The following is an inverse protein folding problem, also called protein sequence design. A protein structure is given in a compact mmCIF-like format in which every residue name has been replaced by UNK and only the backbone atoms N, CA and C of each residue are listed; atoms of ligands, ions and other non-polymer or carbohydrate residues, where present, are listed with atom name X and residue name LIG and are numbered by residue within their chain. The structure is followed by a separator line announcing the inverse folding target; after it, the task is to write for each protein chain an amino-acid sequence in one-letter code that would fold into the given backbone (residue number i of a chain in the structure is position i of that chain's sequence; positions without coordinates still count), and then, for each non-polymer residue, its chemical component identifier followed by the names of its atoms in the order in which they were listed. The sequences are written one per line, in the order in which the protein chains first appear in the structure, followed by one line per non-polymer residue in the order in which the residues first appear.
data_IF_485935150118
#
_entry.id   IF_485935150118
#
_cell.length_a   1.000
_cell.length_b   1.000
_cell.length_c   1.000
_cell.angle_alpha   90.00
_cell.angle_beta   90.00
_cell.angle_gamma   90.00
#
_symmetry.space_group_name_H-M   'P 1'
#
loop_
_entity.id
_entity.type
_entity.pdbx_description
1 polymer ?
#
# COMPACT_ATOMS: atom_id res chain seq x y z
N UNK A 1 -4.72 -24.09 15.24
CA UNK A 1 -3.95 -23.49 14.50
C UNK A 1 -3.22 -22.33 13.85
N UNK A 2 -3.28 -21.18 15.39
CA UNK A 2 -1.89 -20.47 15.01
C UNK A 2 -2.11 -19.17 14.61
N UNK A 3 -3.02 -19.11 13.75
CA UNK A 3 -3.72 -18.13 12.88
C UNK A 3 -4.18 -17.05 13.28
N UNK A 4 -4.05 -15.84 13.64
CA UNK A 4 -4.94 -14.60 13.96
C UNK A 4 -4.80 -13.48 13.19
N UNK A 5 -6.63 -13.19 12.94
CA UNK A 5 -6.33 -11.82 11.97
C UNK A 5 -7.30 -10.75 12.79
N UNK A 6 -6.40 -9.77 12.43
CA UNK A 6 -7.06 -8.43 12.86
C UNK A 6 -7.68 -7.69 11.49
N UNK A 7 -8.66 -7.13 11.74
CA UNK A 7 -8.99 -6.00 10.48
C UNK A 7 -9.20 -4.54 10.39
N UNK A 8 -9.03 -3.87 9.70
CA UNK A 8 -9.09 -2.35 10.12
C UNK A 8 -10.10 -1.99 9.02
N UNK A 9 -10.97 -0.88 9.08
CA UNK A 9 -12.22 0.01 7.86
C UNK A 9 -10.63 0.68 7.13
N UNK A 10 -10.94 0.46 5.86
CA UNK A 10 -10.00 0.83 4.94
C UNK A 10 -10.57 2.62 4.29
N UNK A 11 -10.26 3.29 4.27
CA UNK A 11 -10.64 4.95 3.33
C UNK A 11 -11.07 4.26 1.82
N UNK A 12 -12.11 3.93 1.56
CA UNK A 12 -12.71 3.47 0.42
C UNK A 12 -14.39 3.97 0.13
N UNK A 13 -14.86 4.49 -0.81
CA UNK A 13 -16.61 4.92 -0.44
C UNK A 13 -17.15 4.23 -1.31
N UNK A 14 -16.77 2.67 -0.80
CA UNK A 14 -17.88 1.28 -0.62
C UNK A 14 -17.56 0.82 0.38
N UNK A 15 -16.73 1.24 1.28
CA UNK A 15 -16.01 0.33 2.70
C UNK A 15 -15.48 -0.93 2.03
N UNK A 16 -14.23 -0.94 2.53
CA UNK A 16 -12.93 -1.67 2.32
C UNK A 16 -12.42 -2.53 3.80
N UNK A 17 -12.17 -3.50 3.70
CA UNK A 17 -11.36 -4.09 5.20
C UNK A 17 -9.98 -4.90 4.77
N UNK A 18 -9.13 -4.12 5.37
CA UNK A 18 -8.04 -4.38 5.54
C UNK A 18 -7.55 -5.61 6.54
N UNK A 19 -6.66 -5.97 5.98
CA UNK A 19 -6.51 -7.60 7.05
C UNK A 19 -5.17 -7.71 7.26
N UNK A 20 -4.82 -7.93 8.62
CA UNK A 20 -3.44 -8.13 9.28
C UNK A 20 -3.28 -9.87 9.88
N UNK A 21 -2.48 -10.54 9.01
CA UNK A 21 -2.45 -11.70 9.28
C UNK A 21 -1.35 -12.57 10.29
N UNK A 22 -1.72 -12.93 11.13
CA UNK A 22 -0.23 -13.38 12.04
C UNK A 22 0.07 -15.25 12.41
N UNK A 23 1.04 -15.23 11.85
CA UNK A 23 1.16 -16.66 11.69
C UNK A 23 2.36 -16.63 12.53
N UNK A 24 2.83 -17.15 13.75
CA UNK A 24 4.16 -17.23 14.65
C UNK A 24 4.86 -16.01 14.39
N UNK A 25 5.46 -15.90 14.39
CA UNK A 25 6.90 -14.45 14.35
C UNK A 25 6.00 -13.61 13.09
N UNK A 26 5.92 -13.84 12.28
CA UNK A 26 5.05 -13.26 10.79
C UNK A 26 4.32 -12.46 10.60
N UNK A 27 3.97 -11.70 9.98
CA UNK A 27 2.92 -10.69 9.99
C UNK A 27 2.85 -10.53 8.22
N UNK A 28 1.47 -10.28 8.11
CA UNK A 28 1.43 -10.17 6.23
C UNK A 28 -0.24 -9.43 6.86
N UNK A 29 -0.17 -8.16 5.85
CA UNK A 29 -0.83 -7.08 5.59
C UNK A 29 -1.43 -6.98 3.92
N UNK A 30 -2.79 -7.32 4.04
CA UNK A 30 -3.83 -7.04 2.76
C UNK A 30 -4.30 -5.76 2.74
N UNK A 31 -4.08 -5.12 2.65
CA UNK A 31 -4.37 -3.60 2.44
C UNK A 31 -4.96 -3.09 1.32
N UNK A 32 -6.14 -3.55 0.36
CA UNK A 32 -6.62 -3.21 -0.64
C UNK A 32 -6.76 -1.43 -1.34
N UNK A 33 -7.85 -1.21 -1.97
CA UNK A 33 -8.41 -0.16 -2.18
C UNK A 33 -8.44 0.38 -0.91
N UNK A 34 -7.67 1.81 -0.98
CA UNK A 34 -7.36 2.73 0.24
C UNK A 34 -6.98 3.73 -0.20
N UNK A 35 -7.68 4.92 0.11
CA UNK A 35 -7.11 6.28 0.04
C UNK A 35 -6.57 6.96 1.21
N UNK A 36 -5.16 7.57 0.35
CA UNK A 36 -4.64 8.83 1.85
C UNK A 36 -5.04 9.99 1.08
N UNK A 37 -5.75 9.95 1.52
CA UNK A 37 -6.25 11.88 1.08
C UNK A 37 -4.86 12.70 1.47
N UNK A 38 -4.75 13.45 0.58
CA UNK A 38 -3.63 14.91 0.57
C UNK A 38 -4.26 15.69 2.48
N UNK A 39 -3.04 15.79 2.69
CA UNK A 39 -3.40 16.99 4.25
C UNK A 39 -4.19 18.61 3.84
N UNK A 40 -4.20 18.98 3.02
CA UNK A 40 -5.41 19.79 2.07
C UNK A 40 -6.61 19.43 1.77
N UNK A 41 -6.50 18.34 1.65
CA UNK A 41 -8.19 17.91 1.41
C UNK A 41 -9.27 17.57 2.30
N UNK A 42 -10.65 17.93 2.43
CA UNK A 42 -11.37 18.29 3.22
C UNK A 42 -11.41 16.91 3.88
N UNK A 43 -11.31 15.53 2.91
CA UNK A 43 -11.34 14.14 3.75
C UNK A 43 -10.55 13.50 4.37
N UNK A 44 -9.13 14.17 4.60
CA UNK A 44 -7.39 14.04 5.32
C UNK A 44 -8.30 13.91 6.86
N UNK A 45 -8.17 12.51 7.16
CA UNK A 45 -8.31 12.21 8.77
C UNK A 45 -6.75 11.69 9.12
N UNK A 46 -6.32 12.80 9.97
CA UNK A 46 -4.70 12.38 10.62
C UNK A 46 -5.44 10.78 11.39
N UNK A 47 -6.19 10.72 12.34
CA UNK A 47 -6.66 9.64 12.97
C UNK A 47 -6.22 8.33 12.18
N UNK A 48 -6.80 8.44 11.16
CA UNK A 48 -7.02 7.55 9.81
C UNK A 48 -5.46 6.94 9.69
N UNK A 49 -4.35 7.49 8.74
CA UNK A 49 -3.14 7.28 8.52
C UNK A 49 -2.26 6.92 9.97
N UNK A 50 -2.68 7.39 11.09
CA UNK A 50 -1.60 7.05 12.26
C UNK A 50 -2.30 5.77 12.27
N UNK A 51 -3.84 5.43 12.44
CA UNK A 51 -4.16 4.12 12.76
C UNK A 51 -3.94 2.92 11.86
N UNK A 52 -3.42 3.23 10.63
CA UNK A 52 -2.86 2.56 9.54
C UNK A 52 -1.71 2.49 9.55
N UNK A 53 -0.77 3.24 10.07
CA UNK A 53 0.59 3.04 10.36
C UNK A 53 0.58 1.82 11.61
N UNK A 54 0.39 2.25 12.43
CA UNK A 54 0.02 0.97 13.27
C UNK A 54 -0.34 -0.17 13.00
N UNK A 55 -1.55 -0.23 12.07
CA UNK A 55 -2.06 -1.76 11.89
C UNK A 55 -0.65 -2.31 11.16
N UNK A 56 -0.16 -1.77 10.04
CA UNK A 56 0.71 -2.32 9.29
C UNK A 56 2.09 -2.67 9.76
N UNK A 57 2.39 -1.91 10.65
CA UNK A 57 3.83 -1.53 11.39
C UNK A 57 4.47 -3.14 11.39
N UNK A 58 5.69 -3.12 10.84
CA UNK A 58 6.75 -4.30 10.63
C UNK A 58 6.39 -5.86 9.91
N UNK A 59 5.12 -4.91 9.27
CA UNK A 59 4.61 -6.56 8.46
C UNK A 59 6.07 -6.45 7.55
N UNK A 60 6.23 -8.36 7.34
CA UNK A 60 7.16 -9.09 6.53
C UNK A 60 6.57 -8.47 5.26
N UNK A 61 5.38 -8.71 4.92
CA UNK A 61 4.80 -8.66 3.73
C UNK A 61 3.37 -7.62 3.74
N UNK A 62 3.94 -6.51 2.92
CA UNK A 62 2.19 -5.58 2.70
C UNK A 62 2.04 -5.60 1.00
N UNK A 63 0.61 -6.31 1.17
CA UNK A 63 0.54 -6.24 -0.21
C UNK A 63 -0.95 -4.73 -0.14
N UNK A 64 -0.66 -4.19 -1.01
CA UNK A 64 -1.06 -2.23 -1.12
C UNK A 64 -1.59 -2.46 -2.54
N UNK A 65 -2.67 -1.55 -2.87
CA UNK A 65 -3.05 -1.43 -3.77
C UNK A 65 -2.17 0.08 -4.54
N UNK A 66 -1.75 0.51 -5.34
CA UNK A 66 -0.70 1.33 -6.64
C UNK A 66 -1.80 1.71 -7.75
N UNK A 67 -2.75 2.15 -7.81
CA UNK A 67 -3.57 2.19 -8.84
C UNK A 67 -2.94 3.28 -9.61
N UNK A 68 -2.52 4.50 -9.08
CA UNK A 68 -2.48 5.79 -9.94
C UNK A 68 -0.89 6.13 -9.60
N UNK A 69 -0.20 6.61 -10.67
CA UNK A 69 1.14 7.82 -10.45
C UNK A 69 0.30 8.77 -9.64
N UNK A 70 1.63 9.43 -9.50
CA UNK A 70 1.19 10.44 -8.79
C UNK A 70 1.11 11.73 -9.72
N UNK A 71 1.12 11.69 -11.24
CA UNK A 71 0.24 12.97 -11.65
C UNK A 71 -1.27 12.54 -12.01
N UNK A 72 -1.64 11.05 -11.98
CA UNK A 72 -3.20 10.91 -12.42
C UNK A 72 -3.96 10.68 -10.83
N UNK A 73 -3.31 11.02 -9.72
CA UNK A 73 -4.06 11.33 -8.48
C UNK A 73 -4.70 12.63 -8.17
N UNK A 74 -4.06 13.55 -8.99
CA UNK A 74 -4.99 15.01 -8.93
C UNK A 74 -6.61 14.59 -9.31
N UNK A 75 -6.57 13.92 -10.53
CA UNK A 75 -8.09 13.81 -11.29
C UNK A 75 -9.18 12.55 -10.11
N UNK A 76 -8.30 11.82 -9.50
CA UNK A 76 -8.81 10.67 -9.37
C UNK A 76 -9.02 10.75 -7.45
N UNK A 77 -8.93 11.95 -7.18
CA UNK A 77 -9.20 11.93 -5.71
C UNK A 77 -10.57 11.74 -5.45
N UNK A 78 -10.88 10.76 -4.46
CA UNK A 78 -11.97 10.48 -4.06
C UNK A 78 -12.42 8.96 -4.70
N UNK A 79 -12.20 8.47 -5.50
CA UNK A 79 -11.88 7.08 -6.23
C UNK A 79 -11.36 6.14 -5.18
N UNK A 80 -10.73 6.20 -3.84
CA UNK A 80 -10.56 5.17 -3.23
C UNK A 80 -9.31 4.41 -3.21
N UNK A 81 -8.07 5.08 -4.21
CA UNK A 81 -6.82 4.68 -4.28
C UNK A 81 -5.66 5.61 -4.41
N UNK A 82 -5.03 5.74 -3.34
CA UNK A 82 -3.59 6.39 -3.03
C UNK A 82 -2.47 6.56 -4.67
N UNK A 83 -1.89 7.48 -4.78
CA UNK A 83 -0.70 7.43 -5.62
C UNK A 83 0.18 6.65 -5.00
N UNK A 84 1.38 5.71 -5.80
CA UNK A 84 2.54 5.44 -5.74
C UNK A 84 3.05 6.23 -4.49
N UNK A 85 3.33 7.32 -4.51
CA UNK A 85 4.34 8.13 -3.33
C UNK A 85 3.92 7.76 -1.92
N UNK A 86 2.45 8.03 -2.12
CA UNK A 86 1.93 7.87 -0.39
C UNK A 86 1.99 6.84 0.02
N UNK A 87 1.63 5.67 -1.05
CA UNK A 87 2.04 4.11 -1.07
C UNK A 87 3.59 3.81 -0.30
N UNK A 88 4.26 4.40 -0.83
CA UNK A 88 5.78 3.91 -0.55
C UNK A 88 5.73 4.41 0.78
N UNK A 89 5.82 5.82 0.90
CA UNK A 89 5.39 6.85 2.39
C UNK A 89 5.82 5.68 3.18
N UNK A 90 4.05 5.42 3.33
CA UNK A 90 3.20 4.58 4.44
C UNK A 90 4.06 3.51 4.69
N UNK A 91 4.68 2.71 3.50
CA UNK A 91 5.17 1.24 3.82
C UNK A 91 7.01 1.45 4.48
N UNK A 92 7.25 2.63 4.59
CA UNK A 92 8.47 3.15 5.07
C UNK A 92 8.65 3.24 6.11
N UNK A 93 7.45 4.46 6.87
CA UNK A 93 7.28 4.75 8.06
C UNK A 93 6.94 3.92 8.86
N UNK A 94 6.15 3.04 8.27
CA UNK A 94 5.43 1.63 8.99
C UNK A 94 6.32 0.57 9.21
N UNK A 95 8.05 1.01 8.76
CA UNK A 95 9.07 -0.52 8.99
C UNK A 95 8.67 -1.72 8.33
N UNK A 96 8.16 -1.46 7.04
CA UNK A 96 7.76 -2.92 5.84
C UNK A 96 8.83 -3.06 5.83
N UNK A 97 9.11 -4.72 5.62
CA UNK A 97 10.07 -5.32 4.91
C UNK A 97 9.95 -5.62 3.51
N UNK A 98 8.75 -6.03 3.05
CA UNK A 98 8.63 -6.14 1.96
C UNK A 98 6.98 -5.38 1.37
N UNK A 99 6.93 -4.51 0.23
CA UNK A 99 5.95 -4.24 -0.51
C UNK A 99 5.35 -4.61 -1.68
N UNK A 100 4.49 -5.60 -1.72
CA UNK A 100 3.79 -5.62 -2.99
C UNK A 100 2.74 -4.50 -3.63
N UNK A 101 2.84 -3.98 -4.67
CA UNK A 101 2.37 -3.19 -5.29
C UNK A 101 1.59 -3.85 -6.05
N UNK A 102 0.36 -4.12 -5.98
CA UNK A 102 -0.80 -4.52 -6.92
C UNK A 102 -1.97 -3.79 -7.16
N UNK A 103 -3.07 -3.81 -7.97
CA UNK A 103 -4.28 -3.59 -7.78
C UNK A 103 -4.22 -2.15 -9.43
N UNK A 104 -3.11 -2.57 -10.29
CA UNK A 104 -3.19 -1.33 -11.16
C UNK A 104 -4.12 -1.10 -11.54
N UNK A 105 -4.21 0.10 -12.42
CA UNK A 105 -5.54 0.60 -13.29
C UNK A 105 -5.52 -0.34 -14.27
N UNK A 106 -6.83 -0.76 -14.57
CA UNK A 106 -6.86 -1.53 -15.99
C UNK A 106 -6.39 -0.81 -16.94
N UNK A 107 -6.65 0.25 -17.77
CA UNK A 107 -6.14 1.41 -18.63
C UNK A 107 -4.20 1.46 -18.24
N UNK A 108 -3.68 0.97 -17.33
CA UNK A 108 -2.27 1.03 -17.83
C UNK A 108 -1.81 -0.50 -18.38
N UNK A 109 -0.62 -0.03 -19.16
CA UNK A 109 0.22 -1.09 -19.45
C UNK A 109 1.30 -1.72 -18.94
N UNK A 110 2.07 -2.80 -19.45
CA UNK A 110 2.98 -2.97 -17.97
C UNK A 110 4.42 -2.02 -17.72
N UNK A 111 4.27 -1.03 -18.81
CA UNK A 111 5.65 -0.20 -19.24
C UNK A 111 4.72 0.94 -18.26
N UNK A 112 3.70 1.28 -18.15
CA UNK A 112 3.55 1.97 -16.68
C UNK A 112 3.67 1.51 -15.58
N UNK A 113 3.49 -0.04 -15.07
CA UNK A 113 3.71 -0.70 -14.05
C UNK A 113 5.01 -0.74 -13.85
N UNK A 114 5.95 -1.14 -14.75
CA UNK A 114 7.08 -0.25 -14.53
C UNK A 114 7.62 0.40 -14.05
N UNK A 115 7.53 1.60 -14.90
CA UNK A 115 7.48 3.21 -14.37
C UNK A 115 7.15 3.28 -12.57
N UNK A 116 5.62 2.77 -12.22
CA UNK A 116 5.39 2.92 -11.09
C UNK A 116 6.59 2.40 -9.95
N UNK A 117 7.07 0.79 -10.16
CA UNK A 117 7.87 0.12 -9.63
C UNK A 117 9.21 1.10 -10.04
N UNK A 118 9.63 1.58 -10.49
CA UNK A 118 11.17 2.15 -10.76
C UNK A 118 10.92 3.68 -9.60
N UNK A 119 9.79 4.03 -10.01
CA UNK A 119 9.43 5.44 -9.08
C UNK A 119 9.82 5.25 -7.46
N UNK A 120 8.85 3.85 -6.99
CA UNK A 120 8.83 3.76 -6.04
C UNK A 120 10.32 3.16 -5.65
N UNK A 121 11.04 2.38 -6.49
CA UNK A 121 12.35 2.28 -5.59
C UNK A 121 12.85 3.57 -5.59
N UNK A 122 13.36 4.39 -6.44
CA UNK A 122 14.06 5.98 -6.39
C UNK A 122 13.28 6.62 -5.03
N UNK A 123 12.14 6.32 -4.77
CA UNK A 123 11.57 7.27 -3.66
C UNK A 123 12.35 6.69 -2.28
N UNK A 124 11.97 4.86 -2.05
CA UNK A 124 12.63 4.22 -0.70
C UNK A 124 14.17 4.40 -0.73
N UNK A 125 15.03 4.77 -2.08
CA UNK A 125 16.48 4.77 -2.27
C UNK A 125 16.38 6.19 -1.27
N UNK A 126 16.08 6.85 -1.80
CA UNK A 126 16.24 8.69 -1.35
C UNK A 126 15.96 8.44 -0.09
N UNK A 127 15.31 7.69 0.88
CA UNK A 127 14.33 7.95 2.01
C UNK A 127 15.74 6.99 2.98
N UNK A 128 16.69 6.05 2.48
CA UNK A 128 17.48 5.06 2.76
C UNK A 128 16.77 4.48 3.44
N UNK A 129 15.63 3.55 2.64
CA UNK A 129 14.63 2.58 3.51
C UNK A 129 15.15 1.55 3.33
N UNK A 130 14.98 0.13 4.48
CA UNK A 130 15.04 -1.07 4.58
C UNK A 130 14.21 -2.03 3.64
N UNK A 131 12.96 -1.39 3.54
CA UNK A 131 11.77 -1.51 3.03
C UNK A 131 12.31 -2.15 1.38
N UNK A 132 12.01 -3.28 1.02
CA UNK A 132 12.20 -4.15 -0.46
C UNK A 132 10.79 -3.06 -1.24
N UNK A 133 10.38 -3.10 -2.36
CA UNK A 133 9.23 -3.38 -3.54
C UNK A 133 9.45 -3.87 -4.28
N UNK A 134 8.13 -4.44 -4.45
CA UNK A 134 8.21 -5.66 -5.96
C UNK A 134 6.57 -4.92 -6.62
N UNK A 135 6.37 -5.17 -8.01
CA UNK A 135 5.38 -5.48 -8.96
C UNK A 135 4.98 -6.64 -9.36
N UNK A 136 4.73 -7.85 -8.73
CA UNK A 136 4.56 -8.85 -8.99
C UNK A 136 3.04 -9.03 -10.27
N UNK A 137 3.64 -9.96 -10.88
CA UNK A 137 2.92 -10.16 -11.89
C UNK A 137 1.62 -11.22 -11.85
N UNK A 138 0.75 -11.56 -12.20
CA UNK A 138 -0.49 -12.50 -12.45
C UNK A 138 0.56 -14.21 -11.63
N UNK A 139 -0.16 -15.26 -11.53
CA UNK A 139 0.45 -16.43 -11.11
C UNK A 139 1.82 -16.64 -10.13
N UNK A 140 2.45 -15.10 -9.91
CA UNK A 140 3.57 -15.14 -8.40
C UNK A 140 3.20 -15.29 -7.32
N UNK A 141 4.17 -16.92 -7.02
CA UNK A 141 4.07 -17.07 -5.93
C UNK A 141 5.06 -16.32 -5.16
N UNK A 142 4.67 -16.07 -3.79
CA UNK A 142 5.71 -15.95 -2.80
C UNK A 142 5.86 -15.78 -1.40
N UNK A 143 6.76 -16.27 -0.75
CA UNK A 143 7.34 -17.01 1.03
C UNK A 143 7.18 -15.49 1.88
N UNK A 144 6.74 -15.87 2.94
CA UNK A 144 7.00 -15.31 3.92
C UNK A 144 7.90 -15.29 5.09
#
# INVERSE_FOLDING_TARGET
DGITIDTMLLSHPGYCLGFRIHYKKRRICYITDNELFPKDNENFEPGYVKKLLKFIHGADMLIMDSTYTDGEYAAKIGWGHSPVSAVVELAHRAKVKNLYMFHHDPDQTDKDIDAKLKTAKNLLRKKKSKTRVFAPAEGTGVKV
#
